data_IF_841234629780
#
_entry.id   IF_841234629780
#
_cell.length_a   1.000
_cell.length_b   1.000
_cell.length_c   1.000
_cell.angle_alpha   90.00
_cell.angle_beta   90.00
_cell.angle_gamma   90.00
#
_symmetry.space_group_name_H-M   'P 1'
#
loop_
_entity.id
_entity.type
_entity.pdbx_description
1 polymer ?
#
# COMPACT_ATOMS: atom_id res chain seq x y z
N UNK A 1 69.34 13.10 10.43
CA UNK A 1 69.96 11.88 11.00
C UNK A 1 69.08 10.91 10.92
N UNK A 2 69.06 10.12 9.90
CA UNK A 2 69.91 8.67 10.06
C UNK A 2 69.16 7.61 10.75
N UNK A 3 68.26 7.05 9.77
CA UNK A 3 68.67 5.67 9.61
C UNK A 3 67.68 4.17 9.87
N UNK A 4 67.68 3.17 9.03
CA UNK A 4 67.13 2.08 8.41
C UNK A 4 66.49 1.19 8.73
N UNK A 5 65.75 0.36 7.86
CA UNK A 5 65.82 -0.80 7.48
C UNK A 5 66.23 -2.02 8.09
N UNK A 6 65.14 -3.11 8.05
CA UNK A 6 65.79 -3.84 7.18
C UNK A 6 63.63 -5.04 7.04
N UNK A 7 63.93 -5.40 6.01
CA UNK A 7 63.68 -6.96 5.24
C UNK A 7 63.66 -7.64 6.10
N UNK A 8 62.38 -8.72 6.05
CA UNK A 8 62.18 -10.57 5.53
C UNK A 8 61.91 -10.73 5.44
N UNK A 9 61.73 -11.52 4.13
CA UNK A 9 61.20 -12.53 2.67
C UNK A 9 61.08 -14.14 3.20
N UNK A 10 60.58 -14.74 3.89
CA UNK A 10 60.26 -15.56 3.83
C UNK A 10 59.59 -16.74 2.88
N UNK A 11 59.86 -17.41 1.92
CA UNK A 11 59.27 -18.47 1.00
C UNK A 11 59.74 -19.65 1.05
N UNK A 12 58.82 -20.62 0.97
CA UNK A 12 59.49 -22.28 1.00
C UNK A 12 57.78 -22.92 1.14
N UNK A 13 57.54 -23.21 -0.48
CA UNK A 13 58.10 -24.77 -1.07
C UNK A 13 57.01 -25.19 -0.84
N UNK A 14 56.08 -26.07 -1.80
CA UNK A 14 56.02 -27.56 -1.66
C UNK A 14 56.47 -28.33 -1.16
N UNK A 15 56.06 -29.86 -1.29
CA UNK A 15 55.58 -30.32 -2.38
C UNK A 15 54.52 -31.77 -2.57
N UNK A 16 54.50 -31.79 -3.77
CA UNK A 16 53.67 -33.29 -5.01
C UNK A 16 53.90 -33.99 -4.47
N UNK A 17 52.86 -35.13 -4.33
CA UNK A 17 53.25 -36.44 -4.48
C UNK A 17 52.13 -37.26 -4.80
N UNK A 18 52.08 -37.67 -5.99
CA UNK A 18 51.59 -38.58 -7.00
C UNK A 18 51.49 -40.28 -6.53
N UNK A 19 50.58 -41.13 -6.44
CA UNK A 19 50.49 -42.41 -6.86
C UNK A 19 49.20 -42.95 -6.75
N UNK A 20 48.91 -43.46 -8.26
CA UNK A 20 48.16 -44.62 -8.40
C UNK A 20 48.46 -46.04 -8.91
N UNK A 21 48.53 -47.21 -8.89
CA UNK A 21 47.05 -47.47 -9.04
C UNK A 21 47.28 -49.05 -8.79
N UNK A 22 46.12 -49.58 -8.40
CA UNK A 22 46.29 -51.00 -9.10
C UNK A 22 44.99 -52.34 -8.47
N UNK A 23 44.84 -52.77 -9.68
CA UNK A 23 43.65 -53.57 -10.28
C UNK A 23 43.76 -54.82 -9.10
N UNK A 24 42.26 -55.05 -9.35
CA UNK A 24 42.27 -57.10 -9.32
C UNK A 24 40.71 -57.18 -9.12
N UNK A 25 40.22 -57.67 -10.93
CA UNK A 25 39.77 -59.01 -11.49
C UNK A 25 38.30 -59.72 -10.36
N UNK A 26 37.72 -60.32 -11.05
CA UNK A 26 36.74 -61.19 -10.75
C UNK A 26 35.51 -61.36 -11.19
N UNK A 27 35.90 -62.19 -12.22
CA UNK A 27 34.48 -63.15 -13.09
C UNK A 27 33.32 -63.30 -12.86
N UNK A 28 32.37 -63.31 -13.26
CA UNK A 28 31.24 -63.92 -13.43
C UNK A 28 29.97 -63.64 -14.41
N UNK A 29 30.60 -64.67 -15.68
CA UNK A 29 29.03 -65.18 -16.60
C UNK A 29 27.78 -65.62 -16.08
N UNK A 30 26.66 -64.71 -16.76
CA UNK A 30 25.68 -65.69 -17.62
C UNK A 30 24.84 -64.66 -18.38
N UNK A 31 24.26 -65.06 -19.59
CA UNK A 31 23.67 -64.79 -20.58
C UNK A 31 22.49 -64.87 -20.21
N UNK A 32 21.34 -64.37 -20.82
CA UNK A 32 20.35 -64.75 -21.72
C UNK A 32 19.37 -63.45 -21.91
N UNK A 33 19.06 -63.48 -23.33
CA UNK A 33 18.42 -62.21 -24.44
C UNK A 33 17.06 -62.53 -24.27
N UNK A 34 16.29 -61.21 -24.58
CA UNK A 34 15.60 -61.29 -25.71
C UNK A 34 14.62 -59.91 -25.14
N UNK A 35 14.43 -59.10 -26.08
CA UNK A 35 13.13 -58.40 -26.59
C UNK A 35 12.14 -57.22 -26.17
N UNK A 36 12.68 -56.29 -26.60
CA UNK A 36 11.71 -55.04 -26.76
C UNK A 36 10.12 -55.33 -26.47
N UNK A 37 10.38 -54.35 -25.95
CA UNK A 37 8.94 -53.51 -25.52
C UNK A 37 9.08 -52.06 -25.05
N UNK A 38 8.90 -51.19 -26.30
CA UNK A 38 8.52 -49.39 -26.20
C UNK A 38 7.44 -49.23 -24.66
N UNK A 39 7.63 -48.71 -23.42
CA UNK A 39 6.89 -47.72 -23.31
C UNK A 39 7.64 -46.90 -22.35
N UNK A 40 7.93 -46.04 -22.48
CA UNK A 40 8.17 -44.39 -21.75
C UNK A 40 7.10 -44.44 -21.13
N UNK A 41 7.02 -44.53 -20.20
CA UNK A 41 6.51 -43.75 -18.54
C UNK A 41 6.79 -42.89 -18.54
N UNK A 42 6.86 -41.27 -18.72
CA UNK A 42 6.64 -40.02 -18.17
C UNK A 42 5.91 -40.36 -16.77
N UNK A 43 6.66 -40.55 -16.00
CA UNK A 43 6.09 -39.70 -14.39
C UNK A 43 6.29 -38.33 -14.42
N UNK A 44 4.66 -38.20 -15.01
CA UNK A 44 4.23 -36.73 -14.90
C UNK A 44 4.16 -36.38 -13.45
N UNK A 45 4.98 -36.09 -12.35
CA UNK A 45 4.48 -35.86 -11.28
C UNK A 45 3.29 -34.40 -11.46
N UNK A 46 2.54 -34.96 -11.80
CA UNK A 46 1.15 -33.95 -11.22
C UNK A 46 0.99 -33.70 -10.12
N UNK A 47 1.86 -32.59 -9.63
CA UNK A 47 1.50 -31.81 -8.46
C UNK A 47 0.07 -31.42 -8.51
N UNK A 48 -0.96 -32.13 -7.77
CA UNK A 48 -2.39 -31.76 -7.86
C UNK A 48 -1.91 -30.25 -6.70
N UNK A 49 -2.16 -29.50 -7.27
CA UNK A 49 -2.80 -28.22 -6.64
C UNK A 49 -3.51 -28.57 -5.54
N UNK A 50 -3.35 -27.91 -4.44
CA UNK A 50 -4.59 -28.28 -3.21
C UNK A 50 -5.36 -27.15 -3.72
N UNK A 51 -6.26 -26.84 -4.32
CA UNK A 51 -7.35 -26.25 -3.91
C UNK A 51 -7.45 -25.82 -2.52
N UNK A 52 -6.97 -25.19 -1.97
CA UNK A 52 -7.32 -24.25 -0.78
C UNK A 52 -8.25 -23.72 -0.83
N UNK A 53 -9.43 -23.71 0.09
CA UNK A 53 -10.39 -23.33 0.04
C UNK A 53 -10.40 -21.77 0.92
N UNK A 54 -10.56 -20.65 0.10
CA UNK A 54 -10.10 -19.56 0.83
C UNK A 54 -11.67 -19.38 1.80
N UNK A 55 -11.78 -18.96 3.19
CA UNK A 55 -12.81 -18.94 3.93
C UNK A 55 -12.19 -17.03 4.60
N UNK A 56 -13.76 -16.31 4.39
CA UNK A 56 -14.60 -15.49 4.81
C UNK A 56 -14.29 -15.34 6.82
N UNK A 57 -13.24 -14.60 6.66
CA UNK A 57 -12.74 -15.10 7.94
C UNK A 57 -13.77 -13.90 9.19
N UNK A 58 -14.43 -12.73 8.24
CA UNK A 58 -14.89 -11.91 9.07
C UNK A 58 -15.43 -10.81 8.20
N UNK A 59 -16.21 -10.06 8.50
CA UNK A 59 -17.09 -9.20 7.23
C UNK A 59 -17.60 -7.72 8.42
N UNK A 60 -16.90 -6.55 7.35
CA UNK A 60 -17.17 -5.16 8.21
C UNK A 60 -17.83 -4.24 7.57
N UNK A 61 -18.50 -3.69 7.80
CA UNK A 61 -19.18 -2.31 6.84
C UNK A 61 -19.10 -1.33 7.49
N UNK A 62 -18.87 -0.26 6.66
CA UNK A 62 -18.02 1.50 7.12
C UNK A 62 -19.00 2.31 6.13
N UNK A 63 -20.13 3.14 6.99
CA UNK A 63 -21.03 4.92 6.15
C UNK A 63 -20.03 5.60 6.07
N UNK A 64 -19.30 5.88 4.87
CA UNK A 64 -19.26 6.99 4.76
C UNK A 64 -20.40 8.14 3.82
N UNK A 65 -20.02 9.81 4.23
CA UNK A 65 -21.31 10.19 4.03
C UNK A 65 -21.46 10.15 2.34
N UNK A 66 -20.65 9.30 1.73
CA UNK A 66 -20.67 9.32 0.29
C UNK A 66 -21.21 7.92 -0.19
N UNK A 67 -20.37 7.07 0.21
CA UNK A 67 -20.44 5.40 -0.11
C UNK A 67 -20.27 4.51 1.35
N UNK A 68 -21.16 3.35 0.93
CA UNK A 68 -21.20 2.35 2.21
C UNK A 68 -20.05 1.18 1.65
N UNK A 69 -19.25 1.12 2.54
CA UNK A 69 -17.72 0.18 2.16
C UNK A 69 -17.86 -0.92 3.18
N UNK A 70 -17.98 -2.13 2.22
CA UNK A 70 -18.07 -3.84 2.69
C UNK A 70 -16.88 -3.92 2.63
N UNK A 71 -16.48 -4.79 3.36
CA UNK A 71 -15.34 -5.53 3.62
C UNK A 71 -15.00 -6.76 3.97
N UNK A 72 -14.28 -7.92 3.25
CA UNK A 72 -14.57 -9.51 3.77
C UNK A 72 -13.11 -9.40 3.55
N UNK A 73 -12.38 -9.71 4.95
CA UNK A 73 -11.59 -10.65 5.71
C UNK A 73 -11.55 -12.01 5.21
N UNK A 74 -10.57 -12.43 4.42
CA UNK A 74 -10.63 -13.44 3.59
C UNK A 74 -8.78 -14.39 4.37
N UNK A 75 -9.15 -15.61 4.39
CA UNK A 75 -8.11 -16.72 5.08
C UNK A 75 -6.72 -16.80 4.38
N UNK A 76 -6.84 -16.29 2.73
CA UNK A 76 -6.07 -16.60 1.72
C UNK A 76 -6.27 -15.50 0.63
N UNK A 77 -5.09 -15.76 -0.31
CA UNK A 77 -5.84 -15.12 -1.36
C UNK A 77 -6.15 -15.59 -2.17
N UNK A 78 -7.60 -15.48 -3.11
CA UNK A 78 -7.93 -15.58 -4.15
C UNK A 78 -7.65 -16.13 -5.31
N UNK A 79 -7.37 -17.70 -5.45
CA UNK A 79 -6.52 -18.10 -6.16
C UNK A 79 -7.07 -18.09 -7.54
N UNK A 80 -8.18 -17.71 -7.92
CA UNK A 80 -9.43 -17.28 -9.27
C UNK A 80 -10.11 -15.99 -9.27
N UNK A 81 -9.90 -15.28 -10.52
CA UNK A 81 -10.77 -14.28 -10.06
C UNK A 81 -12.02 -14.33 -10.19
N UNK A 82 -12.95 -13.33 -9.10
CA UNK A 82 -14.06 -13.44 -8.99
C UNK A 82 -14.57 -13.17 -10.21
N UNK A 83 -15.89 -13.50 -10.13
CA UNK A 83 -17.13 -13.40 -11.47
C UNK A 83 -18.04 -11.96 -11.07
N UNK A 84 -18.39 -11.14 -11.98
CA UNK A 84 -19.44 -10.13 -11.82
C UNK A 84 -20.77 -10.61 -12.96
N UNK A 85 -21.48 -10.51 -12.14
CA UNK A 85 -22.93 -10.79 -12.81
C UNK A 85 -23.85 -9.35 -12.09
N UNK A 86 -24.93 -9.82 -12.82
CA UNK A 86 -26.42 -8.91 -12.93
C UNK A 86 -27.43 -9.82 -13.16
N UNK A 87 -28.72 -9.65 -12.22
CA UNK A 87 -29.66 -9.76 -12.39
C UNK A 87 -30.53 -8.60 -12.47
N UNK A 88 -31.67 -8.29 -12.78
CA UNK A 88 -32.78 -7.21 -12.48
C UNK A 88 -32.66 -6.55 -11.17
N UNK A 89 -32.53 -7.29 -10.44
CA UNK A 89 -32.64 -6.55 -8.97
C UNK A 89 -31.09 -6.57 -8.23
N UNK A 90 -30.46 -7.53 -8.99
CA UNK A 90 -29.44 -7.86 -7.67
C UNK A 90 -27.56 -7.45 -8.76
N UNK A 91 -26.57 -7.02 -7.90
CA UNK A 91 -25.88 -6.90 -8.41
C UNK A 91 -25.47 -8.29 -7.50
N UNK A 92 -23.97 -9.07 -8.14
CA UNK A 92 -23.65 -10.24 -7.91
C UNK A 92 -22.07 -10.66 -7.98
N UNK A 93 -21.20 -11.10 -6.96
CA UNK A 93 -19.55 -11.34 -6.81
C UNK A 93 -19.65 -12.76 -6.76
N UNK A 94 -19.35 -13.47 -7.39
CA UNK A 94 -19.11 -15.19 -7.44
C UNK A 94 -17.72 -15.17 -7.21
N UNK A 95 -17.01 -15.61 -5.76
CA UNK A 95 -15.96 -15.26 -5.62
C UNK A 95 -15.67 -17.16 -5.69
N UNK A 96 -14.43 -17.72 -6.39
CA UNK A 96 -14.82 -19.42 -6.60
C UNK A 96 -13.94 -19.91 -5.38
N UNK A 97 -13.85 -21.12 -4.87
CA UNK A 97 -13.62 -21.75 -3.74
C UNK A 97 -13.33 -21.09 -2.37
N UNK A 98 -14.90 -20.54 -2.26
CA UNK A 98 -14.44 -19.58 -0.93
C UNK A 98 -15.67 -20.23 -0.10
N UNK A 99 -15.64 -19.96 1.02
CA UNK A 99 -16.40 -19.97 2.53
C UNK A 99 -16.62 -19.11 3.07
N UNK A 100 -17.68 -19.22 3.95
CA UNK A 100 -17.69 -18.21 5.38
C UNK A 100 -17.88 -19.12 6.65
N UNK A 101 -17.41 -18.68 8.01
CA UNK A 101 -18.11 -19.33 9.02
C UNK A 101 -19.20 -18.88 8.96
N UNK A 102 -20.13 -18.83 10.30
CA UNK A 102 -21.28 -18.89 11.07
C UNK A 102 -20.96 -17.40 11.50
N UNK A 103 -19.96 -17.20 12.24
CA UNK A 103 -19.92 -15.79 12.93
C UNK A 103 -20.27 -14.50 11.80
N UNK A 104 -19.75 -14.96 10.45
CA UNK A 104 -19.46 -13.68 9.49
C UNK A 104 -21.14 -13.79 9.09
N UNK A 105 -21.97 -14.85 9.02
CA UNK A 105 -23.55 -15.13 8.61
C UNK A 105 -24.23 -14.29 9.98
N UNK A 106 -23.92 -14.33 11.13
CA UNK A 106 -24.61 -13.69 12.20
C UNK A 106 -24.06 -12.04 12.18
N UNK A 107 -22.82 -12.09 12.01
CA UNK A 107 -22.41 -10.45 11.65
C UNK A 107 -23.44 -9.53 10.21
N UNK A 108 -23.72 -10.30 9.81
CA UNK A 108 -24.59 -9.85 8.40
C UNK A 108 -26.18 -9.35 8.81
N UNK A 109 -26.56 -10.77 9.84
CA UNK A 109 -27.92 -9.99 10.33
C UNK A 109 -27.68 -8.89 11.08
N UNK A 110 -26.83 -8.60 11.01
CA UNK A 110 -27.07 -6.81 12.12
C UNK A 110 -27.01 -5.67 11.19
N UNK A 111 -28.02 -4.60 12.07
CA UNK A 111 -28.42 -3.63 11.04
C UNK A 111 -27.39 -2.49 10.82
N UNK A 112 -25.98 -2.87 11.17
CA UNK A 112 -24.72 -2.54 10.95
C UNK A 112 -24.08 -2.33 9.18
N UNK A 113 -24.63 -3.54 8.30
CA UNK A 113 -24.53 -3.95 7.16
C UNK A 113 -26.09 -3.55 6.08
N UNK A 114 -25.47 -2.86 4.98
CA UNK A 114 -26.86 -2.46 3.68
C UNK A 114 -27.75 -3.72 4.05
N UNK A 115 -28.90 -3.38 3.94
CA UNK A 115 -30.52 -3.77 3.67
C UNK A 115 -30.23 -4.93 2.89
N UNK A 116 -30.43 -6.42 2.77
CA UNK A 116 -30.47 -7.32 1.59
C UNK A 116 -29.25 -7.63 1.26
N UNK A 117 -28.03 -7.30 2.03
CA UNK A 117 -26.60 -7.84 1.21
C UNK A 117 -26.61 -9.19 1.98
N UNK A 118 -26.60 -9.83 0.70
CA UNK A 118 -26.61 -11.72 1.71
C UNK A 118 -25.38 -12.23 0.71
N UNK A 119 -24.91 -12.91 1.61
CA UNK A 119 -23.53 -14.50 1.00
C UNK A 119 -23.95 -15.64 1.36
N UNK A 120 -23.98 -16.14 0.14
CA UNK A 120 -24.88 -17.69 -0.10
C UNK A 120 -23.56 -18.56 -1.04
N UNK A 121 -23.38 -19.62 -0.36
CA UNK A 121 -22.59 -20.41 -0.88
C UNK A 121 -23.43 -21.25 -2.01
N UNK A 122 -22.56 -21.59 -2.77
CA UNK A 122 -22.85 -22.39 -4.20
C UNK A 122 -22.01 -24.03 -3.85
N UNK A 123 -23.05 -25.04 -4.88
CA UNK A 123 -23.34 -26.16 -4.73
C UNK A 123 -21.95 -26.15 -4.85
N UNK A 124 -20.82 -25.55 -6.23
CA UNK A 124 -19.58 -25.89 -6.73
C UNK A 124 -18.44 -25.28 -5.54
N UNK A 125 -18.83 -25.09 -4.50
CA UNK A 125 -17.74 -24.58 -3.55
C UNK A 125 -17.00 -23.10 -3.50
N UNK A 126 -17.88 -22.31 -4.17
CA UNK A 126 -17.84 -20.67 -4.93
C UNK A 126 -18.54 -20.49 -3.46
N UNK A 127 -18.93 -18.90 -3.07
CA UNK A 127 -19.47 -18.26 -2.30
C UNK A 127 -20.30 -16.80 -3.79
N UNK A 128 -21.30 -16.54 -3.25
CA UNK A 128 -21.86 -15.43 -4.02
C UNK A 128 -22.02 -14.38 -2.92
N UNK A 129 -21.65 -13.14 -3.42
CA UNK A 129 -21.91 -11.42 -2.64
C UNK A 129 -22.95 -11.18 -3.36
N UNK A 130 -24.10 -10.99 -2.90
CA UNK A 130 -25.47 -10.52 -3.73
C UNK A 130 -26.37 -9.05 -2.68
N UNK A 131 -25.98 -8.39 -3.85
CA UNK A 131 -26.50 -7.14 -3.64
C UNK A 131 -28.26 -6.39 -4.11
N UNK A 132 -28.42 -5.65 -3.32
CA UNK A 132 -29.62 -5.14 -4.01
C UNK A 132 -29.23 -3.61 -4.92
N UNK A 133 -30.01 -3.13 -6.38
CA UNK A 133 -29.31 -2.91 -7.14
C UNK A 133 -30.67 -1.32 -6.65
N UNK A 134 -31.25 -2.29 -5.92
CA UNK A 134 -32.26 -0.70 -5.29
C UNK A 134 -31.56 0.07 -4.62
N UNK A 135 -31.71 0.99 -4.28
CA UNK A 135 -30.95 2.09 -3.29
C UNK A 135 -29.53 2.69 -3.89
N UNK A 136 -29.07 2.02 -4.85
CA UNK A 136 -27.77 1.75 -5.30
C UNK A 136 -27.47 2.75 -6.84
N UNK A 137 -26.49 3.70 -7.16
CA UNK A 137 -26.08 4.67 -8.18
C UNK A 137 -24.79 3.51 -8.60
N UNK A 138 -24.15 3.03 -8.12
CA UNK A 138 -22.93 2.49 -8.87
C UNK A 138 -22.96 1.81 -7.44
N UNK A 139 -21.61 0.79 -8.03
CA UNK A 139 -21.06 0.24 -6.74
C UNK A 139 -19.35 -0.08 -7.62
N UNK A 140 -18.43 -0.58 -6.70
CA UNK A 140 -17.15 -0.83 -6.92
C UNK A 140 -16.40 -1.42 -6.51
N UNK A 141 -16.02 -2.69 -6.45
CA UNK A 141 -15.18 -3.36 -5.92
C UNK A 141 -13.73 -3.78 -6.31
N UNK A 142 -13.13 -4.59 -5.03
CA UNK A 142 -11.50 -4.97 -5.98
C UNK A 142 -10.81 -5.92 -4.97
N UNK A 143 -10.43 -6.62 -5.16
CA UNK A 143 -8.86 -7.56 -4.46
C UNK A 143 -8.11 -6.81 -3.73
N UNK A 144 -7.61 -6.99 -2.35
CA UNK A 144 -6.40 -6.62 -1.55
C UNK A 144 -5.37 -7.70 -1.39
N UNK A 145 -4.54 -8.44 -1.62
CA UNK A 145 -3.44 -9.22 -1.14
C UNK A 145 -2.87 -8.95 0.11
N UNK A 146 -2.47 -9.56 1.26
CA UNK A 146 -2.14 -9.03 2.55
C UNK A 146 -2.51 -8.00 2.60
N UNK A 147 -3.23 -7.70 4.04
CA UNK A 147 -4.21 -9.35 4.34
C UNK A 147 -4.70 -9.66 2.95
N UNK A 148 -5.09 -10.42 2.86
CA UNK A 148 -6.37 -10.98 1.62
C UNK A 148 -7.83 -10.16 1.71
N UNK A 149 -8.65 -9.71 1.20
CA UNK A 149 -9.65 -8.89 1.31
C UNK A 149 -10.61 -8.71 0.04
N UNK A 150 -11.85 -8.82 -0.05
CA UNK A 150 -12.80 -7.95 -1.19
C UNK A 150 -12.97 -6.65 -0.22
N UNK A 151 -12.78 -5.80 -1.17
CA UNK A 151 -13.84 -4.67 -0.96
C UNK A 151 -14.64 -4.16 -1.78
N UNK A 152 -16.09 -4.13 -1.42
CA UNK A 152 -16.92 -3.63 -2.00
C UNK A 152 -17.72 -2.22 -1.76
N UNK A 153 -17.55 -1.12 -2.32
CA UNK A 153 -17.95 0.10 -2.00
C UNK A 153 -19.54 0.65 -3.14
N UNK A 154 -20.51 0.60 -2.09
CA UNK A 154 -21.43 1.20 -2.75
C UNK A 154 -21.95 2.59 -2.75
N UNK A 155 -22.20 3.42 -3.59
CA UNK A 155 -22.63 4.62 -3.68
C UNK A 155 -24.11 4.92 -3.76
N UNK A 156 -25.32 5.22 -2.79
CA UNK A 156 -26.01 5.60 -3.29
C UNK A 156 -26.83 6.41 -3.85
N UNK A 157 -27.67 5.77 -4.20
CA UNK A 157 -29.14 7.32 -5.14
C UNK A 157 -29.33 7.80 -4.79
N UNK A 158 -29.47 9.59 -5.03
CA UNK A 158 -29.63 10.43 -4.34
C UNK A 158 -31.15 10.27 -4.18
N UNK A 159 -32.42 9.86 -4.14
CA UNK A 159 -33.07 9.27 -3.91
C UNK A 159 -33.59 8.55 -2.61
N UNK A 160 -32.91 8.21 -1.81
CA UNK A 160 -33.06 7.28 -0.13
C UNK A 160 -33.06 8.15 0.75
N UNK A 161 -34.23 9.14 0.37
CA UNK A 161 -34.55 9.81 2.11
C UNK A 161 -35.50 8.76 2.55
N UNK A 162 -34.81 8.03 3.88
CA UNK A 162 -35.32 6.66 4.70
C UNK A 162 -37.03 8.07 4.73
N UNK A 163 -37.58 6.94 4.55
CA UNK A 163 -39.61 7.05 4.87
C UNK A 163 -38.91 6.53 6.31
N UNK A 164 -38.87 7.79 6.94
CA UNK A 164 -39.59 7.99 8.81
C UNK A 164 -41.33 7.85 8.51
N UNK A 165 -41.97 6.51 8.90
CA UNK A 165 -43.13 6.62 9.12
C UNK A 165 -43.56 7.75 10.03
N UNK A 166 -44.86 8.29 9.49
CA UNK A 166 -45.06 9.88 10.38
C UNK A 166 -45.63 8.72 11.91
N UNK A 167 -45.21 9.34 12.79
CA UNK A 167 -45.66 9.20 14.19
C UNK A 167 -46.74 10.38 14.10
N UNK A 168 -47.95 10.10 14.62
CA UNK A 168 -49.14 10.75 15.09
C UNK A 168 -48.63 12.70 15.20
N UNK A 169 -49.47 13.52 14.86
CA UNK A 169 -48.92 14.86 14.94
C UNK A 169 -49.29 15.32 16.29
N UNK A 170 -47.91 15.93 16.99
CA UNK A 170 -48.65 16.73 17.85
C UNK A 170 -48.59 18.06 17.54
N UNK A 171 -49.63 19.15 18.55
CA UNK A 171 -50.25 20.14 18.37
C UNK A 171 -49.71 21.59 17.73
N UNK A 172 -50.08 22.27 16.87
CA UNK A 172 -49.18 23.54 16.07
C UNK A 172 -48.45 24.01 17.23
N UNK A 173 -47.51 23.99 17.10
CA UNK A 173 -46.19 24.90 17.63
C UNK A 173 -45.71 26.11 16.60
N UNK A 174 -45.69 27.38 16.95
CA UNK A 174 -45.36 28.38 16.03
C UNK A 174 -43.74 28.08 15.33
N UNK A 175 -44.40 28.19 14.15
CA UNK A 175 -42.67 27.76 13.84
C UNK A 175 -41.48 28.70 13.79
N UNK A 176 -40.31 28.41 14.51
CA UNK A 176 -39.37 29.07 14.34
C UNK A 176 -38.74 29.09 13.56
N UNK A 177 -38.35 30.71 12.83
CA UNK A 177 -37.73 30.75 11.82
C UNK A 177 -36.63 30.05 11.55
N UNK A 178 -36.93 29.37 10.46
CA UNK A 178 -35.83 28.35 9.28
C UNK A 178 -34.54 29.65 9.65
N UNK A 179 -33.73 29.14 10.15
CA UNK A 179 -31.87 29.76 9.71
C UNK A 179 -31.73 28.27 8.69
N UNK A 180 -31.88 28.58 7.82
CA UNK A 180 -31.39 28.25 6.29
C UNK A 180 -29.74 27.98 6.72
N UNK A 181 -29.27 27.11 7.11
CA UNK A 181 -27.53 27.05 7.45
C UNK A 181 -26.88 27.86 5.82
N UNK A 182 -26.55 28.66 6.23
CA UNK A 182 -25.33 29.52 4.85
C UNK A 182 -24.65 28.28 4.37
N UNK A 183 -24.71 28.53 2.80
CA UNK A 183 -23.91 27.45 1.93
C UNK A 183 -22.49 27.03 1.95
N UNK A 184 -22.61 25.62 2.01
CA UNK A 184 -21.11 25.22 2.74
C UNK A 184 -19.74 25.99 1.99
N UNK A 185 -19.49 26.59 2.88
CA UNK A 185 -18.38 28.25 2.49
C UNK A 185 -17.03 26.99 1.53
N UNK A 186 -17.01 26.89 0.11
CA UNK A 186 -16.07 26.41 0.10
C UNK A 186 -14.89 26.94 -0.15
N UNK A 187 -14.29 25.46 1.19
CA UNK A 187 -12.81 26.38 2.05
C UNK A 187 -11.91 25.45 0.38
N UNK A 188 -10.78 25.89 0.52
CA UNK A 188 -9.47 25.10 -0.13
C UNK A 188 -9.39 23.96 0.54
N UNK A 189 -8.86 23.07 -0.24
CA UNK A 189 -8.28 21.70 0.26
C UNK A 189 -6.91 21.59 1.02
N UNK A 190 -6.48 21.87 1.63
CA UNK A 190 -5.06 22.00 2.75
C UNK A 190 -4.19 20.65 2.37
N UNK A 191 -2.95 20.50 1.79
CA UNK A 191 -1.86 19.52 1.86
C UNK A 191 -0.79 20.34 2.50
N UNK A 192 -0.33 19.40 3.29
CA UNK A 192 0.80 19.55 3.93
C UNK A 192 1.84 18.44 2.94
N UNK A 193 2.92 19.03 2.30
CA UNK A 193 4.20 18.42 2.14
C UNK A 193 5.09 18.30 3.10
N UNK A 194 5.64 16.89 3.43
CA UNK A 194 6.43 16.96 4.18
C UNK A 194 8.17 15.82 3.84
N UNK A 195 9.02 17.02 3.59
CA UNK A 195 9.91 16.67 2.87
C UNK A 195 11.27 15.95 3.79
N UNK A 196 11.27 14.42 3.90
CA UNK A 196 11.97 14.14 5.20
C UNK A 196 13.53 14.21 5.31
N UNK A 197 13.55 14.15 6.76
CA UNK A 197 15.19 14.62 6.78
C UNK A 197 15.35 16.10 6.89
N UNK A 198 16.48 16.38 6.96
CA UNK A 198 17.05 17.83 7.13
C UNK A 198 18.20 18.44 7.99
N UNK A 199 18.62 19.47 7.96
CA UNK A 199 19.73 19.93 8.99
C UNK A 199 20.56 18.62 9.18
N UNK A 200 20.82 18.96 9.83
CA UNK A 200 21.69 17.27 11.05
C UNK A 200 21.67 15.91 10.32
N UNK A 201 20.53 15.56 10.23
CA UNK A 201 20.46 14.18 9.39
C UNK A 201 19.97 14.42 7.99
N UNK A 202 21.30 13.83 7.43
CA UNK A 202 21.22 13.41 5.44
C UNK A 202 20.22 12.84 5.07
N UNK A 203 19.40 12.03 5.79
CA UNK A 203 18.95 10.63 5.49
C UNK A 203 20.04 9.80 4.82
N UNK A 204 19.34 8.77 3.65
CA UNK A 204 20.21 7.79 3.22
C UNK A 204 21.41 8.78 1.89
N UNK A 205 22.41 8.19 1.68
CA UNK A 205 23.87 8.65 0.93
C UNK A 205 23.95 7.79 0.00
N UNK A 206 23.93 8.44 -1.31
CA UNK A 206 24.38 8.03 -2.57
C UNK A 206 26.00 7.74 -2.57
N UNK A 207 26.31 6.65 -3.25
CA UNK A 207 27.80 6.52 -3.18
C UNK A 207 28.56 8.01 -4.17
N UNK A 208 27.53 8.72 -4.97
CA UNK A 208 28.07 9.77 -5.31
C UNK A 208 27.95 10.99 -4.43
N UNK A 209 27.41 11.06 -2.94
CA UNK A 209 27.42 11.94 -2.26
C UNK A 209 26.17 13.06 -2.46
N UNK A 210 25.12 12.19 -3.15
CA UNK A 210 24.04 12.73 -3.28
C UNK A 210 23.13 12.47 -1.68
N UNK A 211 22.77 13.48 -1.32
CA UNK A 211 21.57 13.59 0.45
C UNK A 211 20.73 13.39 -0.39
N UNK A 212 19.60 12.49 0.61
CA UNK A 212 18.17 12.45 0.17
C UNK A 212 17.83 14.06 0.57
N UNK A 213 17.91 14.12 1.75
CA UNK A 213 17.40 15.47 2.52
C UNK A 213 17.34 16.92 1.51
N UNK A 214 18.35 16.75 0.89
CA UNK A 214 18.45 17.73 -0.80
C UNK A 214 17.63 17.43 -1.86
N UNK A 215 17.38 16.30 -2.15
CA UNK A 215 16.36 15.72 -3.18
C UNK A 215 15.40 15.77 -3.23
N UNK A 216 15.05 15.19 -1.80
CA UNK A 216 13.65 15.53 -1.52
C UNK A 216 12.84 17.03 -0.83
N UNK A 217 13.88 17.95 -0.73
CA UNK A 217 13.44 19.18 -0.60
C UNK A 217 13.42 19.83 -2.14
N UNK A 218 14.28 19.97 -2.68
CA UNK A 218 14.46 20.36 -3.87
C UNK A 218 12.79 20.12 -5.00
N UNK A 219 12.33 18.29 -5.00
CA UNK A 219 11.06 17.79 -4.84
C UNK A 219 10.04 18.28 -4.91
N UNK A 220 10.09 18.77 -3.59
CA UNK A 220 9.13 19.00 -2.61
C UNK A 220 8.41 20.10 -2.69
N UNK A 221 9.83 21.40 -2.98
CA UNK A 221 9.65 22.58 -3.36
C UNK A 221 9.06 22.86 -4.98
N UNK A 222 9.40 21.66 -5.81
CA UNK A 222 8.49 21.79 -6.86
C UNK A 222 7.47 21.88 -7.36
N UNK A 223 7.08 20.47 -6.32
CA UNK A 223 5.55 19.76 -5.75
C UNK A 223 4.48 21.19 -5.44
N UNK A 224 5.45 22.07 -4.84
CA UNK A 224 4.35 23.05 -3.58
C UNK A 224 4.47 24.07 -4.79
N UNK A 225 4.72 24.14 -6.06
CA UNK A 225 5.23 25.64 -7.03
C UNK A 225 3.91 24.67 -8.25
N UNK A 226 3.79 23.71 -8.24
CA UNK A 226 2.68 23.35 -8.95
C UNK A 226 1.14 23.28 -8.07
N UNK A 227 1.23 22.59 -6.92
CA UNK A 227 0.11 22.50 -6.14
C UNK A 227 -0.86 24.20 -6.08
N UNK A 228 -0.10 24.95 -5.67
CA UNK A 228 -0.26 26.46 -5.64
C UNK A 228 -0.98 27.09 -6.69
N UNK A 229 -0.86 26.05 -7.95
CA UNK A 229 -1.66 26.74 -9.39
C UNK A 229 -3.11 26.91 -9.08
N UNK A 230 -3.48 25.48 -8.29
CA UNK A 230 -4.54 25.39 -8.40
C UNK A 230 -5.58 25.83 -7.67
N UNK A 231 -6.37 26.55 -7.93
CA UNK A 231 -7.26 27.56 -7.25
C UNK A 231 -7.97 27.12 -6.06
N UNK A 232 -7.88 25.78 -5.84
CA UNK A 232 -8.67 25.40 -4.44
C UNK A 232 -7.91 24.16 -3.51
N UNK A 233 -6.62 24.61 -3.68
CA UNK A 233 -5.84 24.11 -3.08
C UNK A 233 -4.81 25.26 -2.42
N UNK A 234 -4.67 24.88 -1.28
CA UNK A 234 -3.48 25.24 -0.34
C UNK A 234 -2.58 24.27 0.03
N UNK A 235 -1.05 24.71 0.23
CA UNK A 235 -0.16 24.02 0.77
C UNK A 235 0.65 24.61 1.78
N UNK A 236 0.87 23.54 2.56
CA UNK A 236 2.45 24.03 3.38
C UNK A 236 3.39 23.14 3.04
N UNK A 237 4.13 23.06 4.05
CA UNK A 237 5.20 22.55 4.38
C UNK A 237 6.01 22.29 5.57
N UNK A 238 6.56 21.08 6.09
CA UNK A 238 7.23 21.03 7.47
C UNK A 238 8.40 21.86 7.40
N UNK A 239 8.96 21.50 5.90
CA UNK A 239 10.25 22.36 6.04
C UNK A 239 10.27 22.84 4.25
N UNK A 240 10.87 24.05 4.47
CA UNK A 240 11.12 24.83 3.13
C UNK A 240 12.30 25.31 2.74
N UNK A 241 13.43 24.65 3.88
CA UNK A 241 14.96 24.61 3.94
C UNK A 241 15.48 23.57 4.40
N UNK A 242 16.93 23.40 4.89
CA UNK A 242 17.62 22.48 4.94
C UNK A 242 17.97 22.36 6.46
N UNK A 243 16.68 22.70 7.17
CA UNK A 243 16.43 22.48 8.70
C UNK A 243 15.98 20.89 9.23
N UNK A 244 16.44 20.68 10.27
CA UNK A 244 15.62 19.12 11.08
C UNK A 244 14.58 19.51 11.74
N UNK A 245 13.55 18.87 11.66
CA UNK A 245 12.28 18.50 12.36
C UNK A 245 12.21 17.32 12.76
N UNK A 246 11.80 16.75 13.90
CA UNK A 246 11.23 15.51 15.03
C UNK A 246 10.28 15.53 13.91
N UNK A 247 9.91 14.03 14.30
CA UNK A 247 8.71 13.61 13.06
C UNK A 247 7.54 13.63 14.14
N UNK A 248 7.98 13.62 15.42
CA UNK A 248 6.60 14.26 15.97
C UNK A 248 5.52 15.73 15.35
N UNK A 249 6.63 16.52 15.40
CA UNK A 249 6.42 18.05 15.48
C UNK A 249 5.82 17.85 13.90
N UNK A 250 6.39 17.28 13.14
CA UNK A 250 6.02 17.03 11.66
C UNK A 250 4.44 17.24 11.28
N UNK A 251 4.38 15.73 12.11
CA UNK A 251 3.00 15.55 12.29
C UNK A 251 2.00 16.48 13.23
N UNK A 252 2.49 17.03 14.05
CA UNK A 252 2.12 17.53 15.06
C UNK A 252 1.47 19.14 14.07
N UNK A 253 2.46 19.78 13.91
CA UNK A 253 2.34 21.01 12.55
C UNK A 253 1.10 20.82 11.54
N UNK A 254 0.77 19.16 10.97
CA UNK A 254 -0.23 19.51 10.12
C UNK A 254 -1.58 19.14 10.89
N UNK A 255 -1.61 18.32 11.66
CA UNK A 255 -2.59 18.44 12.57
C UNK A 255 -3.44 19.44 13.34
N UNK A 256 -1.99 20.65 13.79
CA UNK A 256 -2.32 21.67 13.81
C UNK A 256 -3.19 23.07 13.02
N UNK A 257 -2.64 22.98 11.52
CA UNK A 257 -3.17 23.64 10.34
C UNK A 257 -4.29 22.86 9.89
N UNK A 258 -4.71 21.96 10.51
CA UNK A 258 -5.90 20.64 9.65
C UNK A 258 -6.06 20.36 8.69
N UNK A 259 -5.23 19.96 8.00
CA UNK A 259 -4.34 19.54 6.12
C UNK A 259 -5.56 18.93 6.44
N UNK A 260 -6.39 18.47 4.74
CA UNK A 260 -6.70 17.38 4.41
C UNK A 260 -5.74 16.50 4.30
N UNK A 261 -4.70 16.61 4.04
CA UNK A 261 -4.03 15.58 3.35
C UNK A 261 -2.98 15.61 3.90
N UNK A 262 -1.47 14.59 3.92
CA UNK A 262 -0.37 14.50 4.43
C UNK A 262 0.98 13.44 3.57
N UNK A 263 1.68 14.21 3.12
CA UNK A 263 2.34 13.52 1.65
C UNK A 263 3.92 13.66 2.33
N UNK A 264 4.25 12.46 3.13
CA UNK A 264 6.13 12.73 3.21
C UNK A 264 6.37 12.37 2.21
N UNK A 265 7.77 12.45 1.76
CA UNK A 265 8.30 12.41 0.48
C UNK A 265 9.91 11.86 0.79
N UNK A 266 10.29 10.52 0.59
CA UNK A 266 11.46 9.75 0.96
C UNK A 266 12.24 9.66 -0.23
N UNK A 267 13.50 8.82 -0.18
CA UNK A 267 14.08 8.36 -0.83
C UNK A 267 15.07 7.33 -0.54
N UNK A 268 14.58 6.02 -0.95
CA UNK A 268 15.01 4.39 -0.14
C UNK A 268 16.59 3.94 -0.36
N UNK A 269 17.03 3.41 0.12
CA UNK A 269 18.43 2.60 0.41
C UNK A 269 17.54 0.98 0.50
N UNK A 270 19.25 0.45 -0.32
CA UNK A 270 18.69 -1.12 -0.31
C UNK A 270 20.20 -1.36 -0.20
N UNK A 271 20.84 -2.31 0.17
CA UNK A 271 22.02 -2.84 0.35
C UNK A 271 22.74 -3.33 -1.05
N UNK A 272 21.24 -4.04 -1.81
CA UNK A 272 21.71 -4.18 -2.93
C UNK A 272 21.56 -3.08 -4.16
N UNK A 273 22.63 -2.88 -4.82
CA UNK A 273 22.66 -1.70 -5.43
C UNK A 273 21.75 -1.48 -7.19
N UNK A 274 21.45 -2.67 -6.72
CA UNK A 274 20.75 -3.08 -8.34
C UNK A 274 18.98 -2.84 -8.19
N UNK A 275 18.52 -2.76 -7.10
CA UNK A 275 17.27 -2.73 -6.34
C UNK A 275 17.25 -0.80 -6.81
N UNK A 276 16.06 -0.58 -7.83
CA UNK A 276 15.64 0.45 -7.88
C UNK A 276 14.11 0.63 -7.95
N UNK A 277 13.50 1.85 -8.14
CA UNK A 277 12.04 1.61 -8.65
C UNK A 277 11.67 2.88 -7.49
N UNK A 278 10.05 2.91 -6.93
CA UNK A 278 8.85 3.39 -6.34
C UNK A 278 8.22 2.69 -5.27
N UNK A 279 7.87 3.03 -4.20
CA UNK A 279 7.19 2.12 -3.07
C UNK A 279 6.19 3.33 -2.34
N UNK A 280 5.37 3.02 -2.26
CA UNK A 280 4.49 4.39 -1.85
C UNK A 280 3.75 3.47 -0.44
N UNK A 281 3.44 3.92 0.83
CA UNK A 281 3.32 3.64 2.17
C UNK A 281 2.26 4.38 2.49
N UNK A 282 0.96 3.27 3.66
CA UNK A 282 0.28 4.08 4.64
C UNK A 282 0.52 3.54 6.07
N UNK A 283 -0.04 3.89 7.02
CA UNK A 283 0.66 3.30 7.86
C UNK A 283 -0.64 2.16 8.43
N UNK A 284 0.12 1.15 9.04
CA UNK A 284 -0.53 -0.23 9.61
C UNK A 284 0.86 -1.41 9.83
N UNK A 285 0.48 -2.47 10.40
CA UNK A 285 1.45 -3.81 10.20
C UNK A 285 1.96 -3.70 8.72
N UNK A 286 3.71 -4.19 9.44
CA UNK A 286 4.32 -4.22 8.19
C UNK A 286 3.87 -4.96 7.43
N UNK A 287 4.13 -5.10 5.63
CA UNK A 287 3.32 -5.62 4.65
C UNK A 287 4.68 -6.35 4.34
N UNK A 288 5.79 -6.80 4.46
CA UNK A 288 6.75 -7.55 4.82
C UNK A 288 7.81 -7.12 5.56
N UNK A 289 9.45 -8.06 5.78
CA UNK A 289 10.45 -7.90 6.56
C UNK A 289 11.11 -6.52 6.14
N UNK A 290 10.92 -6.29 4.75
CA UNK A 290 11.75 -4.94 4.55
C UNK A 290 11.17 -3.82 4.39
N UNK A 291 9.81 -3.96 4.51
CA UNK A 291 8.45 -2.43 4.72
C UNK A 291 9.02 -2.63 6.26
N UNK A 292 8.92 -2.86 7.63
CA UNK A 292 9.56 -3.05 8.64
C UNK A 292 11.21 -2.37 8.75
N UNK A 293 12.28 -3.19 8.01
CA UNK A 293 13.55 -1.82 7.94
C UNK A 293 13.32 -0.97 7.76
N UNK A 294 12.21 -0.50 6.61
CA UNK A 294 12.01 0.43 6.07
C UNK A 294 11.66 1.66 7.23
N UNK A 295 10.67 1.66 7.61
CA UNK A 295 10.55 1.60 8.53
C UNK A 295 10.72 2.13 9.85
N UNK A 296 11.64 0.70 10.35
CA UNK A 296 12.65 1.26 11.52
C UNK A 296 13.42 2.50 11.15
N UNK A 297 14.30 2.58 9.87
CA UNK A 297 15.23 3.60 9.27
C UNK A 297 14.65 5.00 9.70
N UNK A 298 13.54 5.41 8.78
CA UNK A 298 12.71 6.45 8.84
C UNK A 298 12.44 6.75 10.37
N UNK A 299 11.94 5.88 11.06
CA UNK A 299 11.73 5.87 12.70
C UNK A 299 12.88 6.50 13.41
N UNK A 300 14.12 6.24 12.80
CA UNK A 300 15.48 6.62 13.87
C UNK A 300 15.69 5.38 15.11
N UNK A 301 14.60 4.33 14.95
CA UNK A 301 14.63 3.15 15.43
C UNK A 301 15.10 1.74 14.99
N UNK A 302 16.40 0.89 16.15
CA UNK A 302 16.87 0.27 15.29
C UNK A 302 16.24 -1.26 15.35
N UNK A 303 16.03 -2.05 14.71
CA UNK A 303 15.40 -3.31 14.86
C UNK A 303 15.58 -4.14 16.40
N UNK A 304 14.84 -4.20 17.20
CA UNK A 304 14.91 -5.03 18.47
C UNK A 304 14.96 -6.19 18.05
N UNK A 305 15.46 -7.03 17.97
CA UNK A 305 15.00 -8.89 17.94
C UNK A 305 13.98 -9.20 18.51
N UNK A 306 13.50 -8.59 19.11
CA UNK A 306 12.56 -8.69 20.48
C UNK A 306 11.26 -8.18 20.50
N UNK A 307 11.23 -6.79 19.83
CA UNK A 307 10.15 -5.79 20.09
C UNK A 307 8.93 -6.42 19.03
N UNK A 308 8.06 -6.81 19.50
CA UNK A 308 6.93 -7.58 18.67
C UNK A 308 6.34 -6.09 18.29
N UNK A 309 6.49 -5.52 17.27
CA UNK A 309 5.87 -4.59 15.59
C UNK A 309 4.61 -4.55 16.16
N UNK A 310 3.50 -5.41 16.67
CA UNK A 310 2.68 -4.95 17.11
C UNK A 310 2.04 -4.34 18.07
N UNK A 311 3.18 -4.08 19.47
CA UNK A 311 2.99 -3.23 20.28
C UNK A 311 2.27 -1.56 20.03
N UNK A 312 2.95 -1.14 18.68
CA UNK A 312 2.84 -0.14 17.83
C UNK A 312 1.26 0.27 17.49
N UNK A 313 0.75 -0.77 17.26
CA UNK A 313 -0.80 -1.44 16.15
C UNK A 313 -1.67 -0.70 17.27
N UNK A 314 -1.47 -1.40 18.85
CA UNK A 314 -3.01 -1.80 19.70
C UNK A 314 -3.56 -0.51 20.11
N UNK A 315 -2.45 0.75 19.57
CA UNK A 315 -2.64 1.89 20.26
C UNK A 315 -4.15 2.66 19.57
N UNK A 316 -4.18 2.22 18.75
CA UNK A 316 -4.76 3.23 17.32
C UNK A 316 -6.30 2.42 16.64
N UNK A 317 -6.73 1.58 17.53
CA UNK A 317 -7.85 1.04 17.17
C UNK A 317 -8.90 2.02 16.73
N UNK A 318 -8.84 3.48 16.88
CA UNK A 318 -9.63 4.20 16.70
C UNK A 318 -9.64 5.36 15.48
N UNK A 319 -9.02 4.71 14.66
CA UNK A 319 -8.89 5.80 13.64
C UNK A 319 -8.76 4.84 11.65
N UNK A 320 -9.77 3.52 11.52
CA UNK A 320 -9.67 2.93 10.53
C UNK A 320 -10.15 3.49 9.28
N UNK A 321 -10.83 4.74 9.19
CA UNK A 321 -11.72 5.57 8.51
C UNK A 321 -10.17 6.36 7.70
N UNK A 322 -9.18 6.86 8.81
CA UNK A 322 -8.37 7.22 8.47
C UNK A 322 -7.49 6.28 7.49
N UNK A 323 -7.13 5.28 7.98
CA UNK A 323 -6.20 4.33 7.38
C UNK A 323 -6.65 3.95 6.03
N UNK A 324 -8.22 3.59 5.73
CA UNK A 324 -8.82 3.28 4.31
C UNK A 324 -8.81 4.56 3.51
N UNK A 325 -8.77 5.89 3.85
CA UNK A 325 -8.71 6.95 3.12
C UNK A 325 -6.98 7.08 2.65
N UNK A 326 -6.19 6.49 3.71
CA UNK A 326 -4.78 7.09 3.50
C UNK A 326 -4.28 5.88 2.41
N UNK A 327 -5.03 4.36 2.52
CA UNK A 327 -4.61 3.24 1.45
C UNK A 327 -5.36 4.19 0.46
N UNK A 328 -6.27 4.61 0.24
CA UNK A 328 -6.90 5.09 -1.45
C UNK A 328 -5.95 6.36 -1.78
N UNK A 329 -5.81 7.00 -0.86
CA UNK A 329 -4.64 8.35 -1.43
C UNK A 329 -3.30 7.25 -2.10
N UNK A 330 -2.88 6.32 -1.53
CA UNK A 330 -1.60 5.40 -1.62
C UNK A 330 -1.89 5.46 -3.12
N UNK A 331 -2.77 4.12 -3.11
CA UNK A 331 -2.97 3.68 -4.46
C UNK A 331 -3.44 3.96 -5.84
N UNK A 332 -4.47 5.42 -5.33
CA UNK A 332 -4.01 6.52 -6.75
C UNK A 332 -3.12 7.14 -6.64
N UNK A 333 -2.08 7.81 -5.92
CA UNK A 333 -1.06 8.19 -6.10
C UNK A 333 0.02 7.75 -6.87
N UNK A 334 -0.06 6.18 -6.45
CA UNK A 334 0.75 5.36 -7.11
C UNK A 334 0.52 5.10 -8.67
N UNK A 335 -0.55 4.59 -8.51
CA UNK A 335 -0.99 4.49 -10.11
C UNK A 335 -0.74 5.30 -10.70
N UNK A 336 -1.56 7.09 -10.67
CA UNK A 336 -1.14 7.99 -11.37
C UNK A 336 0.70 8.55 -11.46
N UNK A 337 0.91 8.70 -10.73
CA UNK A 337 2.60 8.74 -10.43
C UNK A 337 3.33 7.53 -11.75
N UNK A 338 2.87 6.27 -11.66
CA UNK A 338 3.91 5.34 -12.23
C UNK A 338 3.09 5.73 -13.71
N UNK A 339 2.23 6.25 -13.91
CA UNK A 339 1.47 5.75 -15.32
C UNK A 339 1.86 7.68 -16.09
N UNK A 340 2.20 8.49 -15.14
CA UNK A 340 2.82 9.80 -15.61
C UNK A 340 4.72 9.64 -15.92
N UNK A 341 5.08 8.46 -15.43
CA UNK A 341 6.83 8.83 -15.50
C UNK A 341 6.98 7.33 -16.65
N UNK A 342 5.94 6.46 -16.21
CA UNK A 342 6.67 5.74 -17.57
C UNK A 342 6.87 5.96 -18.82
N UNK A 343 6.51 6.56 -20.04
CA UNK A 343 6.98 7.45 -21.03
C UNK A 343 8.26 7.58 -20.71
N UNK A 344 8.89 8.60 -19.69
CA UNK A 344 10.17 8.85 -19.48
C UNK A 344 11.36 8.21 -19.02
N UNK A 345 10.83 7.33 -18.40
CA UNK A 345 11.80 6.49 -17.16
C UNK A 345 11.29 5.12 -17.25
N UNK A 346 11.91 3.74 -16.67
CA UNK A 346 11.92 2.53 -16.83
C UNK A 346 11.46 2.14 -15.09
N UNK A 347 10.31 2.70 -15.07
CA UNK A 347 10.10 2.52 -13.47
C UNK A 347 9.70 1.02 -12.79
N UNK A 348 10.89 0.64 -12.25
CA UNK A 348 10.06 -0.73 -11.24
C UNK A 348 9.39 -0.40 -10.11
N UNK A 349 8.14 -0.18 -10.33
CA UNK A 349 6.90 -0.73 -9.02
C UNK A 349 6.95 -1.52 -8.43
N UNK A 350 6.61 -1.36 -6.59
CA UNK A 350 6.59 -1.64 -5.72
C UNK A 350 5.30 -2.04 -4.99
N UNK A 351 4.79 -1.45 -5.68
CA UNK A 351 3.55 -1.14 -4.85
C UNK A 351 2.87 -0.46 -3.91
N UNK A 352 2.14 -0.18 -3.31
CA UNK A 352 1.36 0.65 -2.07
C UNK A 352 1.56 -0.86 -0.79
N UNK A 353 2.68 -0.24 -0.16
CA UNK A 353 2.76 -1.29 1.12
C UNK A 353 2.50 -0.76 2.46
N UNK A 354 2.30 -1.28 3.75
CA UNK A 354 2.21 -0.95 5.00
C UNK A 354 3.30 -0.96 5.81
N UNK A 355 3.77 -0.19 6.53
CA UNK A 355 4.36 0.05 7.98
C UNK A 355 4.15 0.84 8.92
N UNK A 356 4.52 0.13 10.26
CA UNK A 356 4.56 1.22 11.74
C UNK A 356 5.38 2.66 11.50
N UNK A 357 5.06 3.54 10.77
CA UNK A 357 5.71 4.86 10.16
C UNK A 357 5.34 5.72 11.16
N UNK A 358 5.87 6.23 12.38
CA UNK A 358 5.46 7.03 13.05
C UNK A 358 5.05 8.50 12.89
N UNK A 359 5.70 9.61 11.73
CA UNK A 359 5.13 10.66 11.36
C UNK A 359 3.63 10.30 10.71
N UNK A 360 3.32 8.98 9.84
CA UNK A 360 2.12 8.56 9.32
C UNK A 360 0.98 8.60 10.38
N UNK A 361 1.80 7.58 11.51
CA UNK A 361 0.67 7.45 12.62
C UNK A 361 0.23 8.43 13.48
N UNK A 362 1.12 9.61 13.48
CA UNK A 362 0.66 10.47 15.12
C UNK A 362 -0.18 11.56 14.32
N UNK A 363 -0.77 11.19 12.61
CA UNK A 363 -1.63 12.53 11.86
C UNK A 363 -2.54 12.01 11.73
N UNK A 364 -3.95 12.75 11.92
CA UNK A 364 -5.18 12.64 12.16
C UNK A 364 -6.09 12.63 10.55
N UNK A 365 -5.63 13.32 9.41
CA UNK A 365 -5.86 13.16 8.21
C UNK A 365 -5.22 11.92 7.46
N UNK A 366 -5.69 11.41 6.34
CA UNK A 366 -5.24 10.50 5.16
C UNK A 366 -3.67 10.88 4.77
N UNK A 367 -2.68 9.88 4.98
CA UNK A 367 -1.14 10.35 5.30
C UNK A 367 -0.73 8.87 4.53
N UNK A 368 0.20 9.84 3.67
CA UNK A 368 1.12 8.54 3.12
C UNK A 368 2.53 9.15 2.82
N UNK A 369 3.79 7.78 2.67
CA UNK A 369 4.87 8.23 2.97
C UNK A 369 5.21 7.56 1.50
N UNK A 370 6.06 8.06 -0.01
CA UNK A 370 6.36 7.68 -0.60
C UNK A 370 8.05 7.53 -0.90
N UNK A 371 8.14 6.80 -1.11
CA UNK A 371 9.61 6.23 -1.35
C UNK A 371 9.77 6.22 -3.13
N UNK A 372 10.34 7.19 -3.45
CA UNK A 372 10.34 7.77 -4.91
C UNK A 372 11.24 7.26 -6.17
N UNK A 373 12.63 6.95 -5.38
CA UNK A 373 13.78 6.34 -5.61
C UNK A 373 14.47 5.17 -4.89
N UNK A 374 15.74 4.30 -5.64
CA UNK A 374 16.78 4.19 -4.16
C UNK A 374 17.93 4.76 -4.66
N UNK A 375 18.31 5.97 -3.97
CA UNK A 375 19.66 6.69 -3.71
C UNK A 375 20.46 5.80 -3.46
N UNK A 376 21.12 4.11 -3.39
CA UNK A 376 21.92 3.31 -3.58
C UNK A 376 21.92 2.99 -4.83
N UNK A 377 21.21 2.90 -5.32
CA UNK A 377 21.25 2.56 -7.12
C UNK A 377 21.98 3.79 -7.76
N UNK A 378 23.11 3.71 -8.62
CA UNK A 378 23.89 4.50 -9.06
C UNK A 378 23.23 5.48 -10.43
N UNK A 379 22.06 4.27 -11.17
CA UNK A 379 21.29 5.38 -12.19
C UNK A 379 20.20 6.14 -11.49
N UNK A 380 19.39 6.13 -10.76
CA UNK A 380 18.21 6.32 -10.08
C UNK A 380 19.29 7.97 -9.17
N UNK A 381 20.41 7.38 -8.34
CA UNK A 381 21.43 8.47 -8.06
C UNK A 381 21.44 9.49 -8.67
N UNK A 382 22.24 9.17 -9.60
CA UNK A 382 22.40 10.31 -11.23
C UNK A 382 21.31 11.19 -11.68
N UNK A 383 19.81 10.28 -11.58
CA UNK A 383 18.59 11.04 -11.68
C UNK A 383 18.12 12.00 -11.06
N UNK A 384 18.08 11.88 -9.71
CA UNK A 384 18.01 12.76 -8.55
C UNK A 384 18.52 13.76 -8.73
N UNK A 385 19.81 13.89 -9.31
CA UNK A 385 20.62 15.03 -9.67
C UNK A 385 19.95 15.80 -10.67
N UNK A 386 19.30 15.36 -11.30
CA UNK A 386 18.92 15.82 -12.33
C UNK A 386 17.42 16.86 -12.45
N UNK A 387 17.61 17.90 -12.56
CA UNK A 387 16.21 18.79 -12.34
C UNK A 387 14.96 18.55 -13.42
N UNK A 388 15.30 17.74 -14.74
CA UNK A 388 14.53 17.66 -15.05
C UNK A 388 13.49 16.23 -14.51
N UNK A 389 14.10 15.16 -14.03
CA UNK A 389 13.68 14.57 -13.34
C UNK A 389 13.11 14.43 -12.04
N UNK A 390 13.42 15.73 -11.41
CA UNK A 390 12.73 16.27 -10.21
C UNK A 390 11.50 16.63 -10.29
N UNK A 391 11.26 17.40 -11.73
CA UNK A 391 10.03 18.05 -12.42
C UNK A 391 9.39 17.61 -12.62
N UNK A 392 9.80 15.89 -13.19
CA UNK A 392 9.06 15.03 -13.48
C UNK A 392 8.58 13.95 -12.45
N UNK A 393 8.97 14.13 -10.94
CA UNK A 393 8.73 13.19 -10.41
C UNK A 393 7.59 14.08 -9.35
N UNK A 394 7.79 15.64 -8.83
CA UNK A 394 7.12 16.58 -8.46
C UNK A 394 5.38 16.46 -9.27
N UNK A 395 5.62 16.27 -10.81
CA UNK A 395 4.47 16.02 -11.77
C UNK A 395 3.79 15.24 -11.31
N UNK A 396 4.57 14.19 -11.52
CA UNK A 396 3.73 12.67 -11.40
C UNK A 396 3.40 12.57 -9.79
N UNK A 397 3.20 13.00 -8.91
CA UNK A 397 2.70 13.06 -7.83
C UNK A 397 1.49 14.11 -7.54
N UNK A 398 1.95 15.50 -7.87
CA UNK A 398 1.08 16.14 -8.09
C UNK A 398 -0.10 15.65 -9.36
N UNK A 399 -0.06 14.36 -10.37
CA UNK A 399 -1.44 14.10 -11.03
C UNK A 399 -2.01 12.98 -9.91
N UNK A 400 -1.36 12.21 -8.91
CA UNK A 400 -1.76 11.39 -8.00
C UNK A 400 -2.55 12.05 -7.41
N UNK A 401 -2.11 13.06 -6.47
CA UNK A 401 -2.58 13.87 -5.78
C UNK A 401 -4.15 14.44 -6.60
N UNK A 402 -4.14 14.97 -7.19
CA UNK A 402 -5.02 15.60 -7.82
C UNK A 402 -6.30 14.17 -8.09
N UNK A 403 -5.97 13.41 -9.29
CA UNK A 403 -6.82 11.92 -8.93
C UNK A 403 -7.25 11.73 -7.68
N UNK A 404 -6.54 11.97 -6.85
CA UNK A 404 -7.54 11.43 -5.58
C UNK A 404 -8.32 12.88 -4.61
N UNK A 405 -8.02 14.02 -4.93
CA UNK A 405 -8.98 15.22 -4.32
C UNK A 405 -10.09 15.62 -5.33
N UNK A 406 -9.57 15.07 -6.73
CA UNK A 406 -10.86 15.88 -7.88
C UNK A 406 -12.71 15.21 -7.59
N UNK A 407 -12.26 13.69 -7.44
CA UNK A 407 -13.67 13.39 -6.72
C UNK A 407 -14.20 13.64 -5.51
N UNK A 408 -13.68 14.27 -4.41
CA UNK A 408 -14.27 15.07 -3.36
C UNK A 408 -14.28 16.33 -3.40
N UNK A 409 -13.86 17.01 -4.00
CA UNK A 409 -14.29 18.58 -4.28
C UNK A 409 -15.65 18.19 -5.03
N UNK A 410 -15.69 17.80 -6.13
CA UNK A 410 -17.22 17.65 -6.86
C UNK A 410 -17.75 17.17 -6.03
N UNK A 411 -17.77 16.81 -4.85
CA UNK A 411 -19.06 16.14 -3.88
C UNK A 411 -19.18 17.01 -2.90
N UNK A 412 -18.70 18.16 -3.21
CA UNK A 412 -18.53 19.47 -1.97
C UNK A 412 -19.09 20.36 -2.71
N UNK A 413 -19.26 20.65 -4.02
CA UNK A 413 -20.17 20.92 -4.76
C UNK A 413 -21.95 20.74 -5.01
#
# INVERSE_FOLDING_TARGET
MRCYRFFSLFILLVPLLAGTPSLTEGMGRSFFDLRESSDSHHYIHQTAARSSTVTVRNIRAHHHKKFTRVVLDLSDSVTSPPQESRTSTHFQIEIPHTSFSSNVAAKLASEKFPPDLVLTPTSTGSMILSIPMQGWKRYKWYLLNKPSRLVLDLYPSSTSVAQVTPAPAPPPVKEPDIIVPPPPVKRDFLIVLDPGHGGKDPGALGKSGTREKDAVLSIALQLRNILQKEPSIKVLMTRDQDIFIELEDRAKFANQEKADLFLSIHINSHPQASIKGLELYHFGEASDPRALEVAARENGTPLQDNAPAWQFILADKLNDKKIDDSQELAWTTRKALVKYLRPFYKIKDHGVKTAPFFVLRMTTMPAILAEIAFISNPTEEKLLGSSTYQQRMARGIFEGIKAYITPLQTALQ
#
